data_IF_619970446937
#
_entry.id   IF_619970446937
#
_cell.length_a   1.000
_cell.length_b   1.000
_cell.length_c   1.000
_cell.angle_alpha   90.00
_cell.angle_beta   90.00
_cell.angle_gamma   90.00
#
_symmetry.space_group_name_H-M   'P 1'
#
loop_
_entity.id
_entity.type
_entity.pdbx_description
1 polymer ?
#
# COMPACT_ATOMS: atom_id res chain seq x y z
N UNK A 1 26.04 3.56 -12.25
CA UNK A 1 26.20 3.61 -10.90
C UNK A 1 25.54 2.68 -10.47
N UNK A 2 25.49 2.31 -8.89
CA UNK A 2 24.00 1.76 -8.55
C UNK A 2 23.91 2.68 -7.20
N UNK A 3 22.65 2.89 -7.46
CA UNK A 3 22.24 3.90 -6.61
C UNK A 3 22.06 3.31 -5.31
N UNK A 4 22.92 2.94 -4.01
CA UNK A 4 22.67 2.58 -2.70
C UNK A 4 21.89 3.25 -2.03
N UNK A 5 20.20 2.81 -2.33
CA UNK A 5 19.22 3.25 -1.83
C UNK A 5 19.32 2.75 -0.56
N UNK A 6 19.26 2.28 0.68
CA UNK A 6 18.35 1.53 1.55
C UNK A 6 17.60 1.04 1.42
N UNK A 7 17.46 -0.38 1.30
CA UNK A 7 16.10 -1.05 1.23
C UNK A 7 15.00 -0.47 1.84
N UNK A 8 13.98 -0.70 1.57
CA UNK A 8 12.74 -0.02 2.06
C UNK A 8 12.15 -1.29 3.14
N UNK A 9 11.65 -0.59 4.48
CA UNK A 9 11.46 -1.56 5.00
C UNK A 9 9.95 -2.32 4.77
N UNK A 10 9.43 -3.24 5.11
CA UNK A 10 8.26 -4.32 4.45
C UNK A 10 7.02 -3.23 4.77
N UNK A 11 7.29 -2.35 5.92
CA UNK A 11 6.42 -1.17 6.60
C UNK A 11 6.01 -0.21 5.38
N UNK A 12 7.26 0.03 4.41
CA UNK A 12 6.79 1.28 3.78
C UNK A 12 6.48 0.79 2.48
N UNK A 13 7.23 -0.67 2.06
CA UNK A 13 6.42 -1.49 1.00
C UNK A 13 5.31 -1.30 1.09
N UNK A 14 4.46 -2.13 2.25
CA UNK A 14 3.05 -2.60 1.98
C UNK A 14 2.68 -1.21 1.65
N UNK A 15 3.19 0.18 2.94
CA UNK A 15 2.14 1.76 2.64
C UNK A 15 2.29 1.94 1.53
N UNK A 16 3.23 2.00 0.74
CA UNK A 16 3.35 2.50 -0.87
C UNK A 16 2.42 1.83 -1.73
N UNK A 17 2.73 0.30 -2.01
CA UNK A 17 1.84 -0.74 -2.21
C UNK A 17 0.21 -0.67 -2.46
N UNK A 18 -0.35 -0.45 -1.18
CA UNK A 18 -1.62 -0.26 -0.56
C UNK A 18 -2.27 0.97 -1.29
N UNK A 19 -1.64 2.15 -0.95
CA UNK A 19 -1.63 2.76 -1.24
C UNK A 19 -2.09 3.45 -3.47
N UNK A 20 -1.10 3.24 -4.22
CA UNK A 20 -0.84 2.43 -5.45
C UNK A 20 -2.29 1.97 -5.81
N UNK A 21 -2.72 0.37 -5.54
CA UNK A 21 -3.53 -0.34 -5.95
C UNK A 21 -4.90 0.11 -5.55
N UNK A 22 -5.07 1.07 -4.54
CA UNK A 22 -6.25 2.19 -3.83
C UNK A 22 -6.68 2.89 -5.14
N UNK A 23 -5.52 3.76 -5.74
CA UNK A 23 -5.75 4.51 -6.84
C UNK A 23 -5.69 4.33 -7.63
N UNK A 24 -5.78 3.09 -8.50
CA UNK A 24 -5.96 2.13 -9.26
C UNK A 24 -6.89 1.89 -9.27
N UNK A 25 -7.49 1.62 -8.17
CA UNK A 25 -9.24 0.76 -8.07
C UNK A 25 -10.29 1.73 -8.13
N UNK A 26 -9.61 2.92 -8.13
CA UNK A 26 -10.58 4.41 -7.69
C UNK A 26 -11.20 4.07 -6.94
N UNK A 27 -10.28 4.03 -5.64
CA UNK A 27 -11.22 3.70 -4.73
C UNK A 27 -10.50 4.89 -3.58
N UNK A 28 -11.55 4.94 -2.55
CA UNK A 28 -11.27 6.40 -1.31
C UNK A 28 -10.48 5.89 -0.35
N UNK A 29 -9.82 6.49 0.34
CA UNK A 29 -9.46 6.05 2.07
C UNK A 29 -10.92 5.22 2.89
N UNK A 30 -11.96 6.82 2.55
CA UNK A 30 -13.08 6.70 3.23
C UNK A 30 -13.73 5.17 3.21
N UNK A 31 -13.80 4.63 1.27
CA UNK A 31 -14.55 3.55 0.98
C UNK A 31 -13.88 2.27 1.57
N UNK A 32 -12.14 2.49 1.20
CA UNK A 32 -11.54 1.29 1.55
C UNK A 32 -11.72 0.69 3.57
N UNK A 33 -11.89 2.01 3.87
CA UNK A 33 -11.70 1.75 5.51
C UNK A 33 -13.06 1.28 5.72
N UNK A 34 -14.32 1.43 5.31
CA UNK A 34 -15.38 0.78 5.32
C UNK A 34 -15.38 -0.19 4.78
N UNK A 35 -14.98 -0.67 3.94
CA UNK A 35 -14.91 -1.93 3.20
C UNK A 35 -13.81 -3.20 4.25
N UNK A 36 -12.90 -2.64 4.52
CA UNK A 36 -12.01 -3.36 5.61
C UNK A 36 -12.36 -2.93 6.71
N UNK A 37 -13.23 -2.80 7.80
CA UNK A 37 -13.79 -2.41 8.95
C UNK A 37 -13.06 -1.79 10.08
N UNK A 38 -12.53 -0.55 9.25
CA UNK A 38 -11.45 0.26 9.90
C UNK A 38 -11.66 1.88 9.98
N UNK A 39 -11.23 2.57 10.55
CA UNK A 39 -11.67 3.80 10.39
C UNK A 39 -10.58 4.37 9.59
N UNK A 40 -10.67 5.57 8.93
CA UNK A 40 -10.04 6.52 7.79
C UNK A 40 -9.04 7.04 8.10
N UNK A 41 -8.92 7.34 9.15
CA UNK A 41 -7.84 8.08 10.12
C UNK A 41 -6.44 7.01 10.15
N UNK A 42 -6.68 5.66 10.32
CA UNK A 42 -6.15 4.29 10.84
C UNK A 42 -5.64 4.02 9.03
N UNK A 43 -6.90 3.71 7.75
CA UNK A 43 -6.02 3.96 6.70
C UNK A 43 -5.39 4.97 6.15
N UNK A 44 -5.15 6.17 6.42
CA UNK A 44 -4.25 7.21 6.03
C UNK A 44 -3.57 7.16 6.78
N UNK A 45 -2.69 6.10 7.98
CA UNK A 45 -1.79 6.58 8.61
C UNK A 45 -0.93 5.31 8.51
N UNK A 46 -1.66 4.17 7.83
CA UNK A 46 -1.19 3.01 6.80
C UNK A 46 -0.29 3.48 5.76
N UNK A 47 -1.00 3.94 4.83
CA UNK A 47 -0.59 4.74 3.31
C UNK A 47 0.50 5.46 3.83
N UNK A 48 0.80 6.20 4.69
CA UNK A 48 1.89 7.15 5.02
C UNK A 48 2.83 6.66 5.54
N UNK A 49 2.55 5.32 5.62
CA UNK A 49 3.93 3.96 6.80
C UNK A 49 4.01 4.79 8.53
N UNK A 50 2.95 5.52 8.57
CA UNK A 50 3.19 5.55 10.57
C UNK A 50 2.98 4.55 11.17
N UNK A 51 1.85 3.68 10.84
CA UNK A 51 1.98 2.66 11.54
C UNK A 51 2.03 1.22 11.67
N UNK A 52 2.70 0.40 12.03
CA UNK A 52 2.80 -1.09 12.39
C UNK A 52 1.61 -1.68 12.37
N UNK A 53 0.92 -1.86 10.93
CA UNK A 53 -0.33 -2.52 10.91
C UNK A 53 -0.17 -4.07 11.01
N UNK A 54 -0.79 -4.95 11.55
CA UNK A 54 -1.20 -6.10 11.76
C UNK A 54 -0.99 -6.95 10.12
N UNK A 55 -0.64 -8.53 10.52
CA UNK A 55 -0.71 -9.03 9.48
C UNK A 55 -2.27 -8.79 8.87
N UNK A 56 -3.28 -9.22 10.21
CA UNK A 56 -4.72 -9.85 9.68
C UNK A 56 -4.92 -8.06 9.33
N UNK A 57 -4.73 -7.02 9.39
CA UNK A 57 -4.87 -5.94 8.97
C UNK A 57 -4.61 -5.85 7.80
N UNK A 58 -3.72 -6.12 7.52
CA UNK A 58 -2.76 -5.90 5.98
C UNK A 58 -3.80 -6.86 5.27
N UNK A 59 -4.37 -7.96 5.44
CA UNK A 59 -5.15 -9.22 4.46
C UNK A 59 -6.49 -8.54 4.39
N UNK A 60 -7.31 -7.72 5.52
CA UNK A 60 -8.46 -7.16 5.16
C UNK A 60 -8.48 -6.05 4.28
N UNK A 61 -7.21 -5.36 4.10
CA UNK A 61 -7.15 -4.36 3.27
C UNK A 61 -6.92 -4.57 1.90
N UNK A 62 -6.29 -5.88 1.80
CA UNK A 62 -6.16 -6.32 0.11
C UNK A 62 -7.71 -7.24 0.25
N UNK A 63 -8.10 -7.79 1.13
CA UNK A 63 -9.35 -8.28 0.36
C UNK A 63 -10.31 -7.88 0.16
N UNK A 64 -10.80 -6.49 0.87
CA UNK A 64 -11.23 -5.28 0.08
C UNK A 64 -10.88 -4.67 -1.00
N UNK A 65 -9.48 -4.62 -1.04
CA UNK A 65 -9.34 -4.18 -2.72
C UNK A 65 -9.26 -4.81 -4.14
N UNK A 66 -9.78 -6.28 -3.35
CA UNK A 66 -9.77 -7.69 -4.29
C UNK A 66 -8.35 -7.70 -4.90
N UNK A 67 -7.25 -7.81 -4.29
CA UNK A 67 -6.24 -7.65 -4.39
C UNK A 67 -5.08 -9.11 -3.57
N UNK A 68 -4.33 -9.41 -4.01
CA UNK A 68 -3.55 -10.41 -3.56
C UNK A 68 -2.33 -9.65 -2.15
N UNK A 69 -2.42 -10.32 -1.00
CA UNK A 69 -1.74 -9.51 0.02
C UNK A 69 -0.28 -9.89 -0.34
N UNK A 70 0.50 -10.97 -1.07
CA UNK A 70 1.81 -10.96 -1.74
C UNK A 70 1.94 -9.85 -2.46
N UNK A 71 1.08 -9.39 -2.96
CA UNK A 71 1.34 -8.36 -4.30
C UNK A 71 1.30 -7.11 -3.48
N UNK A 72 1.17 -6.62 -1.99
CA UNK A 72 1.02 -5.54 -1.43
C UNK A 72 2.53 -5.09 -0.95
N UNK A 73 2.91 -6.29 -0.43
CA UNK A 73 4.12 -6.65 0.11
C UNK A 73 5.78 -7.01 -0.76
N UNK A 74 5.32 -7.29 -2.41
CA UNK A 74 6.58 -6.99 -3.24
C UNK A 74 6.88 -5.95 -3.33
N UNK A 75 8.29 -5.43 -2.70
CA UNK A 75 9.08 -4.29 -3.49
C UNK A 75 9.26 -3.95 -4.77
N UNK A 76 8.87 -4.71 -6.06
CA UNK A 76 9.00 -4.64 -7.14
C UNK A 76 7.40 -4.96 -8.00
N UNK A 77 6.49 -4.94 -7.27
CA UNK A 77 5.33 -5.36 -8.21
C UNK A 77 4.91 -3.74 -8.73
N UNK A 78 5.26 -2.86 -8.48
CA UNK A 78 4.89 -1.68 -9.18
C UNK A 78 6.08 -0.40 -9.13
N UNK A 79 7.33 -1.20 -9.28
CA UNK A 79 8.56 -0.68 -10.01
C UNK A 79 8.15 0.07 -11.06
N UNK A 80 7.82 -0.42 -11.92
CA UNK A 80 7.97 0.39 -13.51
C UNK A 80 6.54 1.37 -13.64
N UNK A 81 5.29 2.12 -12.68
CA UNK A 81 4.53 2.73 -12.16
C UNK A 81 5.23 3.89 -12.05
N UNK A 82 6.74 4.36 -11.26
CA UNK A 82 7.34 5.04 -10.72
C UNK A 82 7.66 5.58 -11.59
N UNK A 83 8.63 4.86 -12.84
CA UNK A 83 9.24 5.61 -13.32
C UNK A 83 8.59 6.59 -14.93
N UNK A 84 7.29 6.43 -14.86
CA UNK A 84 6.54 6.97 -15.93
C UNK A 84 6.01 8.62 -15.45
N UNK A 85 6.22 9.31 -14.34
CA UNK A 85 6.45 10.29 -13.86
C UNK A 85 7.75 11.50 -13.61
N UNK A 86 8.37 10.93 -14.65
CA UNK A 86 9.47 11.77 -14.93
C UNK A 86 9.66 11.97 -16.34
N UNK A 87 8.84 12.30 -17.40
CA UNK A 87 8.51 13.35 -18.33
C UNK A 87 8.02 14.13 -18.29
#
# INVERSE_FOLDING_TARGET
>A
MKNTTKPLTARAVFARNLRIARRLHDVSQEALALQAGMSRTYVSEIERGERNVSIDNMGALADALGVALRDLVDPEMFGGLLDKTSK
#
